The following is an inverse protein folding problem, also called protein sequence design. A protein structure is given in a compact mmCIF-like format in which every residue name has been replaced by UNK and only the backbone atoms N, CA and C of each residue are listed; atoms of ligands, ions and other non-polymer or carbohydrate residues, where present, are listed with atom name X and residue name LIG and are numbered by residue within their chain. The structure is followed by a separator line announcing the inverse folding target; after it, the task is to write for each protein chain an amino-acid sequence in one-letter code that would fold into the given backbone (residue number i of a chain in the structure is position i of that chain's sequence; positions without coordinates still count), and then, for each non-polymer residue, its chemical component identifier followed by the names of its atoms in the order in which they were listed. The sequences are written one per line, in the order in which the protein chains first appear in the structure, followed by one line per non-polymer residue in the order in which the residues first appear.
data_IF_622180589208
#
_entry.id   IF_622180589208
#
_cell.length_a   1.000
_cell.length_b   1.000
_cell.length_c   1.000
_cell.angle_alpha   90.00
_cell.angle_beta   90.00
_cell.angle_gamma   90.00
#
_symmetry.space_group_name_H-M   'P 1'
#
loop_
_entity.id
_entity.type
_entity.pdbx_description
1 polymer ?
#
# COMPACT_ATOMS: atom_id res chain seq x y z
N UNK A 1 10.29 46.88 -71.38
CA UNK A 1 8.86 45.25 -71.33
C UNK A 1 9.91 44.53 -71.72
N UNK A 2 10.43 43.90 -70.07
CA UNK A 2 11.08 42.72 -69.94
C UNK A 2 10.14 41.85 -68.83
N UNK A 3 10.08 40.86 -69.86
CA UNK A 3 9.50 39.17 -68.97
C UNK A 3 10.57 38.63 -68.23
N UNK A 4 10.64 38.47 -67.20
CA UNK A 4 11.55 37.52 -66.04
C UNK A 4 11.19 36.30 -66.60
N UNK A 5 11.41 35.18 -67.05
CA UNK A 5 11.20 33.72 -67.13
C UNK A 5 11.52 33.22 -65.64
N UNK A 6 10.58 32.50 -65.28
CA UNK A 6 10.51 31.43 -63.54
C UNK A 6 11.43 30.24 -64.22
N UNK A 7 12.15 29.65 -63.54
CA UNK A 7 12.97 28.33 -63.40
C UNK A 7 12.07 27.46 -62.47
N UNK A 8 11.83 26.33 -63.00
CA UNK A 8 10.78 25.03 -62.24
C UNK A 8 11.48 24.77 -61.17
N UNK A 9 10.88 24.82 -60.06
CA UNK A 9 11.26 24.37 -58.88
C UNK A 9 11.10 23.19 -58.38
N UNK A 10 11.89 22.25 -58.58
CA UNK A 10 11.44 20.74 -58.19
C UNK A 10 10.80 20.85 -57.11
N UNK A 11 9.91 20.24 -56.54
CA UNK A 11 9.42 19.87 -55.54
C UNK A 11 9.86 18.75 -54.76
N UNK A 12 11.02 18.49 -54.13
CA UNK A 12 11.14 16.82 -53.74
C UNK A 12 10.51 17.16 -51.98
N UNK A 13 9.58 16.16 -52.39
CA UNK A 13 8.37 15.72 -51.21
C UNK A 13 9.44 14.58 -50.84
N UNK A 14 9.62 15.25 -49.63
CA UNK A 14 10.42 14.10 -48.61
C UNK A 14 9.49 13.21 -48.40
N UNK A 15 9.35 12.17 -48.33
CA UNK A 15 8.59 10.99 -47.83
C UNK A 15 9.50 10.67 -46.57
N UNK A 16 9.44 10.90 -45.47
CA UNK A 16 9.67 10.96 -44.27
C UNK A 16 9.00 9.46 -43.99
N UNK A 17 9.79 8.22 -44.40
CA UNK A 17 9.69 6.98 -43.43
C UNK A 17 9.67 7.12 -42.18
N UNK A 18 8.25 7.19 -41.48
CA UNK A 18 8.19 7.20 -40.67
C UNK A 18 8.30 5.55 -39.76
N UNK A 19 9.55 4.93 -39.73
CA UNK A 19 9.89 3.74 -38.86
C UNK A 19 9.25 3.54 -37.59
N UNK A 20 7.73 2.85 -38.20
CA UNK A 20 6.86 2.10 -37.32
C UNK A 20 7.95 1.17 -36.42
N UNK A 21 7.97 1.87 -35.86
CA UNK A 21 9.21 0.58 -34.14
C UNK A 21 7.76 -0.54 -34.12
N UNK A 22 7.90 -1.81 -34.77
CA UNK A 22 6.38 -2.64 -34.68
C UNK A 22 7.14 -3.18 -33.01
N UNK A 23 6.81 -2.88 -31.85
CA UNK A 23 7.25 -3.82 -30.81
C UNK A 23 5.88 -4.38 -30.59
N UNK A 24 5.80 -5.39 -29.52
CA UNK A 24 5.24 -6.46 -28.57
C UNK A 24 4.87 -5.29 -27.42
N UNK A 25 4.26 -5.21 -27.35
CA UNK A 25 3.99 -4.00 -26.09
C UNK A 25 2.81 -4.06 -24.96
N UNK A 26 2.44 -4.20 -23.89
CA UNK A 26 1.31 -4.58 -22.86
C UNK A 26 1.35 -2.89 -23.05
N UNK A 27 0.04 -1.94 -22.92
CA UNK A 27 -0.77 -1.02 -22.70
C UNK A 27 -1.68 -1.01 -21.12
N UNK A 28 -0.89 -0.37 -19.98
CA UNK A 28 -1.58 -0.45 -19.03
C UNK A 28 -2.52 0.99 -19.01
N UNK A 29 -4.10 0.72 -18.52
CA UNK A 29 -5.04 1.95 -18.29
C UNK A 29 -4.28 2.77 -17.52
N UNK A 30 -3.47 1.48 -15.98
CA UNK A 30 -3.47 2.63 -15.03
C UNK A 30 -1.68 1.89 -14.29
N UNK A 31 -1.02 2.46 -14.01
CA UNK A 31 0.28 1.82 -13.47
C UNK A 31 0.25 1.88 -12.24
N UNK A 32 -0.80 3.01 -11.36
CA UNK A 32 -0.27 3.12 -10.22
C UNK A 32 -1.69 2.71 -9.37
N UNK A 33 -2.72 2.20 -8.61
CA UNK A 33 -3.52 2.18 -8.12
C UNK A 33 -3.03 2.80 -6.53
N UNK A 34 -3.95 3.92 -6.41
CA UNK A 34 -3.91 4.47 -4.69
C UNK A 34 -5.27 4.41 -4.27
N UNK A 35 -5.34 4.19 -2.80
CA UNK A 35 -6.17 3.89 -1.83
C UNK A 35 -6.25 4.44 -0.30
N UNK A 36 -7.25 4.47 0.25
CA UNK A 36 -7.31 4.48 1.54
C UNK A 36 -7.90 2.99 1.32
N UNK A 37 -7.13 2.60 3.17
CA UNK A 37 -7.68 1.38 3.77
C UNK A 37 -7.90 1.08 4.40
N UNK A 38 -9.08 0.69 5.49
CA UNK A 38 -9.12 0.34 6.58
C UNK A 38 -8.20 -1.03 7.05
N UNK A 39 -7.67 -0.73 8.16
CA UNK A 39 -6.65 -1.89 8.86
C UNK A 39 -7.98 -3.03 8.91
N UNK A 40 -9.04 -2.31 9.42
CA UNK A 40 -10.01 -3.95 9.90
C UNK A 40 -10.45 -4.97 8.55
N UNK A 41 -10.48 -4.03 7.25
CA UNK A 41 -10.48 -4.98 6.11
C UNK A 41 -9.75 -6.16 5.60
N UNK A 42 -8.58 -5.95 6.36
CA UNK A 42 -7.49 -7.23 6.19
C UNK A 42 -6.72 -7.46 5.21
N UNK A 43 -7.73 -7.38 3.94
CA UNK A 43 -7.03 -7.34 2.52
C UNK A 43 -7.70 -5.93 1.79
N UNK A 44 -6.86 -5.60 0.53
CA UNK A 44 -6.92 -5.15 -0.25
C UNK A 44 -7.58 -5.49 -1.70
N UNK A 45 -8.53 -5.38 -2.23
CA UNK A 45 -8.40 -6.46 -3.59
C UNK A 45 -7.88 -5.33 -4.93
N UNK A 46 -7.13 -5.45 -6.35
CA UNK A 46 -6.69 -4.78 -6.81
C UNK A 46 -6.59 -5.48 -7.96
N UNK A 47 -6.43 -4.55 -9.54
CA UNK A 47 -6.50 -5.04 -10.83
C UNK A 47 -6.30 -4.29 -11.90
N UNK A 48 -5.13 -4.30 -12.32
CA UNK A 48 -4.74 -3.37 -13.35
C UNK A 48 -4.71 -3.89 -14.54
N UNK A 49 -5.74 -3.32 -15.55
CA UNK A 49 -6.01 -3.96 -16.99
C UNK A 49 -4.67 -2.88 -17.86
N UNK A 50 -4.79 -4.15 -18.98
CA UNK A 50 -4.20 -3.86 -20.05
C UNK A 50 -4.66 -4.58 -21.29
N UNK A 51 -3.94 -3.82 -22.86
CA UNK A 51 -4.17 -4.72 -24.09
C UNK A 51 -2.86 -4.48 -24.35
N UNK A 52 -2.25 -5.71 -25.12
CA UNK A 52 -1.56 -6.24 -26.40
C UNK A 52 -1.68 -4.76 -27.54
N UNK A 53 -0.98 -3.78 -27.51
CA UNK A 53 -1.31 -2.47 -29.06
C UNK A 53 -0.18 -2.71 -29.55
N UNK A 54 0.66 -4.03 -29.75
CA UNK A 54 1.83 -4.19 -30.33
C UNK A 54 1.40 -5.28 -31.07
N UNK A 55 2.09 -5.06 -32.68
CA UNK A 55 1.87 -6.34 -33.83
C UNK A 55 2.30 -7.42 -33.50
N UNK A 56 2.80 -7.95 -32.42
CA UNK A 56 3.18 -9.76 -31.99
C UNK A 56 2.38 -9.76 -30.82
N UNK A 57 2.38 -11.59 -30.74
CA UNK A 57 1.97 -11.57 -29.59
C UNK A 57 3.49 -11.54 -28.10
N UNK A 58 2.60 -11.26 -26.82
CA UNK A 58 3.61 -10.79 -26.27
C UNK A 58 3.18 -11.80 -25.13
N UNK A 59 4.20 -12.23 -24.67
CA UNK A 59 4.46 -13.60 -23.53
C UNK A 59 4.35 -12.90 -22.09
N UNK A 60 4.01 -13.18 -21.37
CA UNK A 60 4.28 -13.20 -19.33
C UNK A 60 5.14 -14.25 -18.76
N UNK A 61 6.08 -14.05 -18.80
CA UNK A 61 7.06 -14.90 -18.43
C UNK A 61 7.56 -14.99 -16.98
N UNK A 62 7.24 -14.14 -16.31
CA UNK A 62 6.77 -14.03 -14.58
C UNK A 62 6.10 -12.93 -14.27
N UNK A 63 5.53 -12.94 -12.75
CA UNK A 63 5.23 -11.94 -12.59
C UNK A 63 5.99 -12.44 -10.61
N UNK A 64 6.29 -10.96 -10.56
CA UNK A 64 7.21 -11.20 -8.96
C UNK A 64 6.72 -9.92 -7.91
N UNK A 65 6.81 -10.05 -6.96
CA UNK A 65 6.10 -9.01 -5.75
C UNK A 65 7.14 -8.59 -5.06
N UNK A 66 7.22 -7.14 -4.63
CA UNK A 66 8.23 -6.62 -3.44
C UNK A 66 7.99 -7.19 -2.51
N UNK A 67 7.21 -7.52 -1.85
CA UNK A 67 6.74 -8.14 -0.30
C UNK A 67 5.76 -9.62 -1.10
N UNK A 68 6.00 -10.44 0.13
CA UNK A 68 5.16 -11.56 0.27
C UNK A 68 3.68 -11.57 0.68
N UNK A 69 3.26 -10.12 1.09
CA UNK A 69 1.73 -9.45 1.62
C UNK A 69 1.01 -9.71 0.00
N UNK A 70 1.50 -8.86 -1.46
CA UNK A 70 1.27 -9.21 -2.46
C UNK A 70 0.80 -10.69 -3.12
N UNK A 71 -0.42 -10.83 -3.17
CA UNK A 71 -0.68 -12.21 -3.60
C UNK A 71 -1.44 -12.01 -5.36
N UNK A 72 -0.83 -12.61 -6.52
CA UNK A 72 -1.23 -12.45 -7.77
C UNK A 72 -2.03 -13.50 -8.37
N UNK A 73 -2.83 -13.46 -8.82
CA UNK A 73 -3.45 -14.68 -9.28
C UNK A 73 -3.07 -14.91 -10.62
N UNK A 74 -3.53 -16.65 -11.39
CA UNK A 74 -2.83 -16.94 -12.43
C UNK A 74 -3.31 -15.67 -13.38
N UNK A 75 -2.76 -16.14 -14.40
CA UNK A 75 -3.01 -15.33 -15.74
C UNK A 75 -2.65 -15.82 -17.04
N UNK A 76 -3.13 -15.84 -18.32
CA UNK A 76 -3.09 -15.78 -19.19
C UNK A 76 -1.75 -16.03 -19.41
N UNK A 77 -0.55 -16.66 -20.48
CA UNK A 77 0.62 -16.52 -20.78
C UNK A 77 0.97 -15.57 -21.94
N UNK A 78 -0.16 -15.52 -23.20
CA UNK A 78 0.37 -15.18 -24.22
C UNK A 78 -0.68 -14.14 -24.31
N UNK A 79 -0.84 -12.92 -25.06
CA UNK A 79 -1.97 -12.33 -25.31
C UNK A 79 -1.05 -12.06 -26.76
N UNK A 80 -2.27 -12.14 -28.27
CA UNK A 80 -2.29 -11.63 -29.27
C UNK A 80 -2.29 -10.30 -29.47
N UNK A 81 -2.18 -9.71 -30.51
CA UNK A 81 -2.70 -8.10 -31.15
C UNK A 81 -3.90 -7.65 -30.61
N UNK A 82 -4.26 -7.03 -29.86
CA UNK A 82 -5.32 -6.34 -29.68
C UNK A 82 -6.02 -7.51 -28.19
N UNK A 83 -5.47 -8.31 -27.78
CA UNK A 83 -6.13 -9.17 -26.60
C UNK A 83 -5.79 -8.23 -25.47
N UNK A 84 -7.07 -8.21 -24.36
CA UNK A 84 -6.74 -7.79 -23.69
C UNK A 84 -6.86 -8.54 -22.41
N UNK A 85 -6.17 -8.07 -21.26
CA UNK A 85 -6.17 -8.66 -19.71
C UNK A 85 -5.78 -8.41 -18.79
N UNK A 86 -5.74 -8.68 -17.66
CA UNK A 86 -5.82 -8.07 -16.30
C UNK A 86 -4.81 -8.86 -15.40
N UNK A 87 -4.01 -7.89 -14.75
CA UNK A 87 -3.41 -8.13 -13.64
C UNK A 87 -4.26 -8.50 -12.44
N UNK A 88 -4.68 -9.31 -11.80
CA UNK A 88 -5.14 -9.62 -10.50
C UNK A 88 -5.04 -9.78 -9.54
N UNK A 89 -5.58 -9.30 -8.11
CA UNK A 89 -4.62 -9.98 -6.84
C UNK A 89 -5.19 -8.89 -5.70
N UNK A 90 -4.63 -9.57 -4.21
CA UNK A 90 -4.89 -9.21 -3.12
C UNK A 90 -4.07 -8.69 -2.50
N UNK A 91 -3.72 -7.65 -1.45
CA UNK A 91 -2.69 -7.02 -0.83
C UNK A 91 -3.04 -7.42 0.57
N UNK A 92 -2.53 -8.55 1.45
CA UNK A 92 -3.03 -8.79 2.97
C UNK A 92 -2.52 -7.67 3.68
N UNK A 93 -3.37 -6.77 4.28
CA UNK A 93 -3.01 -5.85 4.77
C UNK A 93 -2.36 -6.05 6.78
N UNK A 94 -2.81 -7.26 6.97
CA UNK A 94 -2.18 -7.56 8.47
C UNK A 94 -2.22 -6.80 9.47
N UNK A 95 -0.97 -6.32 10.26
CA UNK A 95 -0.99 -5.55 11.25
C UNK A 95 -0.83 -4.24 10.76
N UNK A 96 -0.31 -3.76 9.56
CA UNK A 96 0.32 -2.50 8.81
C UNK A 96 -0.49 -1.38 9.26
N UNK A 97 0.01 -0.35 9.42
CA UNK A 97 -0.36 0.87 8.91
C UNK A 97 0.29 1.97 8.26
N UNK A 98 -0.73 3.08 8.33
CA UNK A 98 0.06 4.72 7.37
C UNK A 98 0.74 4.12 5.58
N UNK A 99 1.47 4.80 5.22
CA UNK A 99 1.47 4.91 3.70
C UNK A 99 2.68 3.39 3.76
N UNK A 100 2.09 2.71 2.68
CA UNK A 100 2.52 0.96 1.89
C UNK A 100 2.73 1.76 1.15
N UNK A 101 3.88 1.21 0.25
CA UNK A 101 3.85 1.28 -1.17
C UNK A 101 4.44 -0.19 -1.70
N UNK A 102 3.95 -0.86 -2.65
CA UNK A 102 3.85 -2.48 -3.11
C UNK A 102 4.47 -2.76 -4.91
N UNK A 103 5.32 -2.85 -5.55
CA UNK A 103 5.11 -3.09 -6.20
C UNK A 103 5.18 -4.71 -7.12
N UNK A 104 4.65 -4.57 -8.03
CA UNK A 104 4.37 -5.93 -8.87
C UNK A 104 5.31 -6.04 -10.43
N UNK A 105 6.17 -6.32 -10.53
CA UNK A 105 6.79 -6.68 -11.68
C UNK A 105 6.67 -7.48 -12.79
N UNK A 106 6.25 -7.17 -13.70
CA UNK A 106 6.02 -8.63 -14.80
C UNK A 106 6.69 -8.47 -15.73
N UNK A 107 7.58 -9.50 -15.84
CA UNK A 107 8.28 -9.89 -16.96
C UNK A 107 8.13 -10.25 -18.48
N UNK A 108 8.29 -9.71 -19.14
CA UNK A 108 7.50 -10.01 -20.69
C UNK A 108 9.28 -10.56 -21.80
N UNK A 109 8.22 -11.61 -23.11
CA UNK A 109 9.47 -11.93 -23.51
C UNK A 109 10.01 -10.84 -24.60
N UNK A 110 9.28 -9.42 -24.37
CA UNK A 110 9.75 -8.40 -25.54
C UNK A 110 11.00 -7.85 -24.85
N UNK A 111 11.58 -7.26 -25.94
CA UNK A 111 13.59 -7.14 -25.67
C UNK A 111 13.45 -5.90 -25.43
N UNK A 112 12.23 -5.02 -26.31
CA UNK A 112 12.13 -3.52 -26.13
C UNK A 112 11.77 -2.94 -24.89
N UNK A 113 10.67 -3.52 -24.44
CA UNK A 113 10.73 -3.75 -23.03
C UNK A 113 10.32 -4.82 -22.08
N UNK A 114 11.51 -5.63 -21.45
CA UNK A 114 11.29 -6.65 -20.75
C UNK A 114 10.37 -6.59 -19.85
N UNK A 115 10.42 -5.40 -19.02
CA UNK A 115 9.83 -5.44 -17.40
C UNK A 115 8.68 -4.39 -17.54
N UNK A 116 7.93 -4.55 -16.85
CA UNK A 116 6.32 -3.49 -16.37
C UNK A 116 6.41 -3.81 -14.82
N UNK A 117 6.54 -2.27 -14.15
CA UNK A 117 6.36 -2.04 -12.95
C UNK A 117 5.50 -1.44 -12.93
N UNK A 118 4.01 -1.74 -11.79
CA UNK A 118 2.88 -1.36 -11.37
C UNK A 118 2.95 -1.54 -9.51
N UNK A 119 2.70 -0.19 -9.48
CA UNK A 119 2.71 0.17 -7.80
C UNK A 119 1.40 0.00 -7.02
N UNK A 120 1.42 -0.52 -6.40
CA UNK A 120 -0.40 -0.14 -4.99
C UNK A 120 0.44 0.94 -4.03
N UNK A 121 -0.43 1.87 -3.93
CA UNK A 121 -0.33 2.81 -2.98
C UNK A 121 -1.14 3.17 -2.16
N UNK A 122 -0.92 2.37 -1.12
CA UNK A 122 -2.44 1.91 0.12
C UNK A 122 -2.20 3.01 1.52
N UNK A 123 -2.86 3.97 2.10
CA UNK A 123 -2.23 4.33 3.40
C UNK A 123 -3.83 3.59 4.00
N UNK A 124 -3.09 3.07 4.89
CA UNK A 124 -4.21 1.72 6.16
C UNK A 124 -4.36 2.49 7.11
N UNK A 125 -5.29 3.29 7.53
CA UNK A 125 -5.83 3.73 8.93
C UNK A 125 -6.37 2.92 9.46
N UNK A 126 -5.91 3.05 10.67
CA UNK A 126 -6.77 2.43 11.60
C UNK A 126 -7.99 3.03 12.62
N UNK A 127 -8.88 2.36 13.08
CA UNK A 127 -10.10 3.20 13.57
C UNK A 127 -9.92 3.71 14.85
N UNK A 128 -9.04 3.24 15.71
CA UNK A 128 -8.66 3.14 17.11
C UNK A 128 -7.13 3.14 16.81
N UNK A 129 -7.00 4.08 17.84
CA UNK A 129 -5.27 4.12 18.10
C UNK A 129 -5.28 4.67 19.58
N UNK A 130 -3.98 4.02 20.26
CA UNK A 130 -3.94 4.49 22.03
C UNK A 130 -2.34 5.09 22.02
N UNK A 131 -2.52 6.40 22.64
CA UNK A 131 -1.21 7.01 22.95
C UNK A 131 -1.07 7.12 24.21
N UNK A 132 0.27 6.63 24.98
CA UNK A 132 1.26 5.92 24.03
C UNK A 132 1.00 4.91 24.17
N UNK A 133 1.45 3.88 22.85
CA UNK A 133 1.63 2.12 23.02
C UNK A 133 1.97 1.31 24.13
N UNK A 134 3.06 1.96 24.88
CA UNK A 134 4.19 1.54 25.62
C UNK A 134 4.18 2.68 26.59
N UNK A 135 4.03 2.12 28.16
CA UNK A 135 4.16 2.67 29.30
C UNK A 135 5.55 1.58 29.79
N UNK A 136 6.38 2.41 30.53
CA UNK A 136 7.86 2.07 31.32
C UNK A 136 7.71 2.60 32.62
N UNK A 137 8.17 1.31 33.75
CA UNK A 137 8.31 1.98 35.05
C UNK A 137 9.39 1.51 35.18
N UNK A 138 10.75 2.71 35.74
CA UNK A 138 12.28 1.49 35.99
C UNK A 138 12.17 1.18 37.29
N UNK A 139 12.79 -0.16 37.56
CA UNK A 139 13.25 -0.71 38.74
C UNK A 139 13.52 0.50 39.58
N UNK A 140 12.99 -0.07 41.16
CA UNK A 140 13.41 1.71 41.73
C UNK A 140 12.60 2.48 41.77
N UNK A 141 11.88 2.84 40.85
CA UNK A 141 11.23 3.89 40.43
C UNK A 141 9.83 4.03 41.31
N UNK A 142 9.30 4.85 41.79
CA UNK A 142 7.67 4.83 42.44
C UNK A 142 7.18 4.54 41.47
N UNK A 143 6.21 3.78 41.63
CA UNK A 143 4.98 3.13 40.54
C UNK A 143 3.98 4.26 40.32
N UNK A 144 3.84 5.68 39.63
CA UNK A 144 3.20 6.67 39.73
C UNK A 144 2.69 6.47 38.28
N UNK A 145 1.10 6.62 38.32
CA UNK A 145 0.31 6.55 37.65
C UNK A 145 0.74 6.74 35.60
N UNK A 146 0.66 6.63 34.80
CA UNK A 146 0.43 7.60 33.59
C UNK A 146 -0.66 7.11 32.93
N UNK A 147 -0.47 7.87 31.82
CA UNK A 147 -2.34 8.35 31.16
C UNK A 147 -1.54 7.72 29.85
N UNK A 148 -2.88 6.84 29.83
CA UNK A 148 -2.81 6.72 28.23
C UNK A 148 -4.72 7.53 27.41
N UNK A 149 -4.37 7.52 26.23
CA UNK A 149 -5.36 7.52 25.53
C UNK A 149 -6.05 7.08 24.54
N UNK A 150 -7.20 6.55 24.46
CA UNK A 150 -7.75 6.01 23.68
C UNK A 150 -8.17 7.23 22.18
N UNK A 151 -7.80 7.03 20.63
CA UNK A 151 -8.46 7.92 19.90
C UNK A 151 -9.27 7.37 19.32
N UNK A 152 -10.05 7.59 18.44
CA UNK A 152 -11.16 7.32 17.29
C UNK A 152 -11.50 8.06 16.58
N UNK A 153 -11.64 7.52 15.18
CA UNK A 153 -12.25 8.38 13.95
C UNK A 153 -13.68 8.28 14.06
N UNK A 154 -14.20 7.54 14.85
CA UNK A 154 -15.29 7.42 14.69
C UNK A 154 -16.02 7.39 16.34
N UNK A 155 -17.48 7.56 16.72
CA UNK A 155 -17.69 7.88 17.61
C UNK A 155 -17.78 5.66 18.37
N UNK A 156 -16.94 5.86 19.20
CA UNK A 156 -17.32 4.19 19.87
C UNK A 156 -17.44 4.04 21.63
N UNK A 157 -17.98 3.11 21.70
CA UNK A 157 -19.11 2.55 22.96
C UNK A 157 -17.79 1.39 23.39
N UNK A 158 -16.72 1.98 24.67
CA UNK A 158 -16.01 0.96 25.33
C UNK A 158 -16.89 0.47 26.47
N UNK A 159 -16.76 -1.16 26.03
CA UNK A 159 -17.74 -2.04 27.35
C UNK A 159 -16.50 -2.09 28.18
N UNK A 160 -15.39 -2.26 28.24
CA UNK A 160 -14.31 -2.73 29.24
C UNK A 160 -12.79 -2.38 29.18
N UNK A 161 -12.45 -1.90 29.79
CA UNK A 161 -10.98 -2.02 29.61
C UNK A 161 -10.22 -3.02 30.84
N UNK A 162 -9.10 -3.52 30.55
CA UNK A 162 -9.03 -4.60 31.54
C UNK A 162 -7.57 -4.70 31.63
N UNK A 163 -6.69 -4.76 32.72
CA UNK A 163 -5.04 -5.69 32.37
C UNK A 163 -5.55 -6.39 32.22
N UNK A 164 -4.60 -7.75 31.61
CA UNK A 164 -4.76 -9.04 32.07
C UNK A 164 -3.95 -9.74 32.82
N UNK A 165 -2.93 -8.73 33.20
CA UNK A 165 -2.15 -9.46 34.22
C UNK A 165 -2.70 -8.68 35.31
N UNK A 166 -2.45 -9.18 36.83
CA UNK A 166 -3.21 -8.74 37.84
C UNK A 166 -1.99 -7.83 38.43
N UNK A 167 -0.75 -7.30 37.70
CA UNK A 167 0.36 -6.27 38.45
C UNK A 167 0.23 -4.86 38.03
N UNK A 168 -1.34 -4.81 37.04
CA UNK A 168 -1.65 -3.46 36.73
C UNK A 168 -2.94 -2.67 37.41
N UNK A 169 -3.11 -1.90 37.61
CA UNK A 169 -4.35 -1.26 38.21
C UNK A 169 -4.70 -0.32 36.88
N UNK A 170 -6.20 -0.02 36.31
CA UNK A 170 -6.67 0.55 35.49
C UNK A 170 -7.52 1.57 36.54
N UNK A 171 -7.30 3.26 36.58
CA UNK A 171 -8.12 4.25 36.82
C UNK A 171 -9.01 5.09 36.37
N UNK A 172 -9.80 6.20 36.80
CA UNK A 172 -10.20 7.10 36.02
C UNK A 172 -10.44 7.41 34.57
N UNK A 173 -11.49 6.15 33.72
CA UNK A 173 -11.71 6.28 32.88
C UNK A 173 -12.83 7.28 32.11
N UNK A 174 -12.14 7.99 31.58
CA UNK A 174 -12.74 9.29 31.44
C UNK A 174 -13.74 9.09 29.49
N UNK A 175 -14.57 9.48 29.66
CA UNK A 175 -14.89 9.93 28.21
C UNK A 175 -15.24 11.50 27.60
N UNK A 176 -14.22 11.38 26.37
CA UNK A 176 -14.07 13.14 26.23
C UNK A 176 -14.15 13.17 24.69
N UNK A 177 -14.77 14.08 23.71
CA UNK A 177 -15.11 14.86 22.82
C UNK A 177 -16.08 13.51 22.14
N UNK A 178 -17.00 13.74 22.26
CA UNK A 178 -18.66 12.89 21.78
C UNK A 178 -17.68 11.37 21.54
N UNK A 179 -17.62 10.89 22.27
CA UNK A 179 -17.21 9.12 22.31
C UNK A 179 -16.01 9.12 21.45
N UNK A 180 -15.01 9.81 21.11
CA UNK A 180 -13.96 9.84 20.16
C UNK A 180 -12.69 9.66 20.43
N UNK A 181 -12.86 10.14 21.89
CA UNK A 181 -11.43 10.53 23.21
C UNK A 181 -11.75 9.88 23.93
N UNK A 182 -10.65 8.77 24.99
CA UNK A 182 -11.45 7.98 26.26
C UNK A 182 -9.64 8.02 26.69
N UNK A 183 -9.43 8.67 28.11
CA UNK A 183 -8.61 8.86 28.90
C UNK A 183 -8.90 8.10 29.84
N UNK A 184 -7.55 7.24 30.53
CA UNK A 184 -7.64 6.29 31.35
C UNK A 184 -5.72 6.46 32.23
N UNK A 185 -5.61 5.97 33.10
CA UNK A 185 -4.56 5.68 34.35
C UNK A 185 -4.46 4.63 34.47
N UNK A 186 -2.84 3.89 34.28
CA UNK A 186 -2.32 2.45 34.20
C UNK A 186 -1.24 3.04 35.48
N UNK A 187 -0.96 2.17 36.53
CA UNK A 187 -0.53 2.06 37.57
C UNK A 187 0.02 0.81 38.07
N UNK A 188 1.05 0.09 38.11
CA UNK A 188 1.91 -0.85 38.81
C UNK A 188 1.45 -1.28 40.31
N UNK A 189 1.10 -2.29 40.65
CA UNK A 189 0.94 -2.67 41.82
C UNK A 189 1.93 -2.92 42.54
N UNK A 190 2.38 -2.47 43.87
CA UNK A 190 3.16 -3.13 44.88
C UNK A 190 3.42 -4.77 44.95
N UNK A 191 5.14 -4.50 44.52
CA UNK A 191 5.72 -5.60 44.23
C UNK A 191 5.91 -5.91 45.53
N UNK A 192 5.33 -7.41 46.15
CA UNK A 192 5.63 -8.23 47.32
C UNK A 192 7.66 -8.30 47.58
N UNK A 193 7.86 -8.49 48.20
CA UNK A 193 9.93 -8.09 48.59
C UNK A 193 10.27 -9.33 47.58
N UNK A 194 9.49 -10.05 48.02
CA UNK A 194 10.01 -11.76 47.44
C UNK A 194 9.82 -11.61 45.57
N UNK A 195 9.21 -10.94 44.92
CA UNK A 195 9.40 -10.33 43.60
C UNK A 195 10.12 -9.59 42.76
N UNK A 196 10.62 -8.85 43.88
CA UNK A 196 11.50 -7.77 43.52
C UNK A 196 13.24 -8.38 43.60
N UNK A 197 13.06 -9.69 44.34
CA UNK A 197 14.18 -10.05 43.85
C UNK A 197 14.79 -10.94 42.75
N UNK A 198 13.11 -11.56 42.11
CA UNK A 198 13.68 -12.61 40.97
C UNK A 198 13.75 -11.49 39.54
N UNK A 199 13.85 -10.02 39.74
CA UNK A 199 13.54 -8.86 39.04
C UNK A 199 15.12 -8.00 38.83
N UNK A 200 16.04 -8.44 39.59
CA UNK A 200 17.55 -8.32 39.64
C UNK A 200 18.53 -8.98 39.15
#
# INVERSE_FOLDING_TARGET
MFMKSLPHGVIFLLMTFLSHSAYSLLSFNEMIISSEVLRESKVFPFRFYFENTGEYPIEIKKISTSCGCTIVKPVKNSYSPKDKGDIEGADIIGDRIGNQEQEIIIETNDISKRYYKLTLRLHIKQKIDSTPRILIWRINEEPTPKNVTISSIVPIKIQSIQAISNDFTISNIENKGDNMKFEFYIKPKPIKNEQKQKLK
#
